data_IF_789852614363
#
_entry.id   IF_789852614363
#
_cell.length_a   1.000
_cell.length_b   1.000
_cell.length_c   1.000
_cell.angle_alpha   90.00
_cell.angle_beta   90.00
_cell.angle_gamma   90.00
#
_symmetry.space_group_name_H-M   'P 1'
#
loop_
_entity.id
_entity.type
_entity.pdbx_description
1 polymer ?
#
# COMPACT_ATOMS: atom_id res chain seq x y z
N UNK A 1 -6.76 -20.83 -10.16
CA UNK A 1 -7.26 -19.75 -11.07
C UNK A 1 -5.84 -19.85 -11.98
N UNK A 2 -6.11 -19.61 -13.53
CA UNK A 2 -5.46 -19.72 -14.37
C UNK A 2 -5.00 -17.97 -15.16
N UNK A 3 -5.53 -17.17 -14.41
CA UNK A 3 -4.95 -15.69 -14.90
C UNK A 3 -4.34 -15.07 -14.42
N UNK A 4 -4.46 -13.62 -14.08
CA UNK A 4 -3.09 -12.86 -13.34
C UNK A 4 -3.55 -13.18 -12.07
N UNK A 5 -2.95 -13.18 -10.79
CA UNK A 5 -3.02 -12.90 -9.64
C UNK A 5 -1.89 -12.01 -9.51
N UNK A 6 -2.85 -10.56 -8.03
CA UNK A 6 -2.30 -9.92 -6.85
C UNK A 6 -2.10 -10.32 -5.91
N UNK A 7 -0.99 -10.18 -4.74
CA UNK A 7 -0.61 -10.23 -3.97
C UNK A 7 -0.70 -9.11 -3.30
N UNK A 8 -1.73 -8.89 -2.31
CA UNK A 8 -1.11 -7.50 -0.88
C UNK A 8 -0.08 -8.13 -0.16
N UNK A 9 0.57 -6.73 0.56
CA UNK A 9 2.02 -7.39 1.24
C UNK A 9 1.63 -8.04 2.76
N UNK A 10 0.36 -7.88 3.19
CA UNK A 10 0.25 -8.05 4.58
C UNK A 10 0.04 -6.83 5.66
N UNK A 11 0.77 -5.90 4.58
CA UNK A 11 0.63 -4.55 5.66
C UNK A 11 -0.84 -3.77 6.37
N UNK A 12 -1.99 -4.25 5.61
CA UNK A 12 -3.64 -3.87 6.41
C UNK A 12 -3.48 -5.28 7.08
N UNK A 13 -3.49 -6.30 6.35
CA UNK A 13 -4.13 -7.22 7.73
C UNK A 13 -3.07 -7.26 9.32
N UNK A 14 -1.97 -6.29 9.28
CA UNK A 14 -1.19 -6.35 10.34
C UNK A 14 -2.19 -5.04 10.83
N UNK A 15 -2.58 -4.41 9.98
CA UNK A 15 -3.33 -3.00 10.70
C UNK A 15 -4.74 -4.03 11.52
N UNK A 16 -5.44 -4.37 11.05
CA UNK A 16 -6.33 -4.92 11.76
C UNK A 16 -5.94 -5.71 12.48
N UNK A 17 -4.53 -5.92 13.52
CA UNK A 17 -4.07 -7.21 14.35
C UNK A 17 -3.58 -6.11 14.82
N UNK A 18 -3.69 -4.73 15.03
CA UNK A 18 -2.76 -3.65 15.84
C UNK A 18 -2.45 -3.81 17.18
N UNK A 19 -3.76 -3.77 18.01
CA UNK A 19 -3.83 -4.45 19.36
C UNK A 19 -2.60 -5.53 19.85
N UNK A 20 -2.23 -6.12 18.87
CA UNK A 20 -1.15 -7.14 19.03
C UNK A 20 -0.05 -7.33 18.54
N UNK A 21 -0.07 -6.48 17.49
CA UNK A 21 0.89 -5.82 17.19
C UNK A 21 2.02 -4.97 17.47
N UNK A 22 3.60 -5.08 16.88
CA UNK A 22 4.79 -4.17 17.62
C UNK A 22 5.45 -3.90 16.07
N UNK A 23 5.18 -2.65 15.98
CA UNK A 23 5.64 -1.88 14.21
C UNK A 23 7.21 -1.42 15.23
N UNK A 24 7.97 -1.67 14.29
CA UNK A 24 10.01 -1.15 14.36
C UNK A 24 9.97 -0.64 12.97
N UNK A 25 11.52 -0.34 13.14
CA UNK A 25 12.06 0.02 11.56
C UNK A 25 12.31 -1.19 11.29
N UNK A 26 12.10 -2.51 11.33
CA UNK A 26 12.81 -3.91 10.70
C UNK A 26 11.42 -4.64 10.50
N UNK A 27 10.54 -4.11 10.72
CA UNK A 27 9.38 -5.36 10.78
C UNK A 27 8.20 -5.20 11.39
N UNK A 28 7.10 -5.80 11.59
CA UNK A 28 6.12 -6.26 12.43
C UNK A 28 6.06 -7.31 12.95
N UNK A 29 5.69 -7.43 14.34
CA UNK A 29 5.76 -8.72 15.24
C UNK A 29 4.65 -8.85 15.81
N UNK A 30 3.83 -9.57 15.75
CA UNK A 30 2.42 -9.69 15.83
C UNK A 30 1.92 -11.29 16.50
N UNK A 31 1.10 -11.29 16.80
CA UNK A 31 0.34 -12.82 17.79
C UNK A 31 -0.55 -13.73 16.23
N UNK A 32 -0.29 -14.46 15.50
CA UNK A 32 -1.27 -15.65 14.95
C UNK A 32 -2.93 -15.78 15.60
N UNK A 33 -3.40 -15.59 14.71
CA UNK A 33 -5.09 -15.78 15.48
C UNK A 33 -5.49 -16.99 15.39
N UNK A 34 -4.94 -18.02 15.14
CA UNK A 34 -5.10 -19.19 14.77
C UNK A 34 -4.94 -20.10 16.08
N UNK A 35 -3.58 -19.68 16.35
CA UNK A 35 -2.87 -20.45 17.38
C UNK A 35 -1.58 -20.03 18.12
N UNK A 36 -1.76 -18.29 18.33
CA UNK A 36 -1.17 -17.37 19.25
C UNK A 36 0.52 -17.84 19.10
N UNK A 37 0.46 -18.18 18.20
CA UNK A 37 2.29 -18.08 17.64
C UNK A 37 2.74 -16.87 17.12
N UNK A 38 3.87 -16.22 18.12
CA UNK A 38 4.44 -15.17 17.40
C UNK A 38 4.96 -14.96 15.74
N UNK A 39 4.76 -14.17 15.41
CA UNK A 39 5.40 -14.15 13.67
C UNK A 39 5.84 -12.60 13.55
N UNK A 40 6.61 -12.87 12.50
CA UNK A 40 7.40 -11.81 12.38
C UNK A 40 6.97 -11.00 10.48
N UNK A 41 6.90 -10.04 10.19
CA UNK A 41 6.75 -9.89 8.76
C UNK A 41 7.65 -8.78 8.26
N UNK A 42 8.73 -8.94 7.66
CA UNK A 42 9.37 -7.50 7.21
C UNK A 42 9.34 -7.71 6.03
N UNK A 43 9.87 -6.47 5.38
CA UNK A 43 9.83 -6.27 4.01
C UNK A 43 10.24 -7.34 3.13
N UNK A 44 11.44 -7.90 3.42
CA UNK A 44 12.39 -8.75 2.69
C UNK A 44 11.27 -10.16 3.05
N UNK A 45 10.79 -10.89 4.05
CA UNK A 45 10.24 -11.44 4.16
C UNK A 45 8.76 -11.72 3.54
N UNK A 46 8.18 -10.30 3.68
CA UNK A 46 6.86 -9.98 2.70
C UNK A 46 7.09 -10.69 1.19
N UNK A 47 8.28 -9.45 0.76
CA UNK A 47 8.83 -10.12 -0.59
C UNK A 47 8.86 -11.74 -1.25
N UNK A 48 9.73 -12.18 -0.31
CA UNK A 48 9.73 -13.60 -0.39
C UNK A 48 8.63 -14.81 -0.21
N UNK A 49 7.93 -14.24 0.49
CA UNK A 49 6.11 -14.82 0.11
C UNK A 49 5.60 -14.80 -0.77
N UNK A 50 4.97 -13.48 -1.15
CA UNK A 50 5.04 -12.80 -2.22
C UNK A 50 5.18 -14.17 -3.71
N UNK A 51 6.85 -13.46 -3.78
CA UNK A 51 7.40 -14.81 -5.17
C UNK A 51 7.59 -15.91 -4.68
N UNK A 52 7.53 -17.07 -3.69
CA UNK A 52 7.22 -18.13 -3.33
C UNK A 52 5.69 -18.20 -3.78
N UNK A 53 4.62 -17.13 -3.55
CA UNK A 53 2.94 -17.97 -3.92
C UNK A 53 3.27 -17.51 -5.81
N UNK A 54 3.99 -16.79 -6.11
CA UNK A 54 4.43 -16.49 -7.56
C UNK A 54 3.03 -16.19 -8.31
N UNK A 55 2.45 -14.63 -7.57
CA UNK A 55 1.94 -13.84 -7.96
C UNK A 55 2.41 -12.77 -9.08
N UNK A 56 1.47 -12.25 -10.25
CA UNK A 56 1.86 -11.68 -11.11
C UNK A 56 2.25 -10.19 -10.88
N UNK A 57 1.37 -9.61 -9.79
CA UNK A 57 1.58 -8.59 -9.22
C UNK A 57 1.56 -8.14 -7.76
N UNK A 58 2.94 -7.99 -7.50
CA UNK A 58 3.22 -8.40 -5.51
C UNK A 58 3.54 -6.56 -5.03
N UNK A 59 3.26 -6.13 -3.94
CA UNK A 59 3.06 -5.14 -3.27
C UNK A 59 4.17 -5.10 -2.20
N UNK A 60 4.99 -3.98 -2.36
CA UNK A 60 5.35 -3.67 -1.56
C UNK A 60 5.57 -3.17 0.14
N UNK A 61 5.57 -4.09 0.96
CA UNK A 61 5.50 -3.83 2.28
C UNK A 61 5.72 -2.84 3.17
N UNK A 62 4.15 -2.22 3.92
CA UNK A 62 3.95 -0.60 4.07
C UNK A 62 3.37 -0.28 5.30
N UNK A 63 3.80 0.80 5.88
CA UNK A 63 3.05 0.95 7.94
C UNK A 63 1.61 1.86 7.60
N UNK A 64 0.53 0.98 7.15
CA UNK A 64 -0.95 1.61 7.33
C UNK A 64 -1.16 2.25 8.75
N UNK A 65 -1.95 3.28 8.93
CA UNK A 65 -2.75 3.60 10.20
C UNK A 65 -4.13 4.15 9.93
N UNK A 66 -4.51 4.06 11.29
CA UNK A 66 -6.10 4.22 10.86
C UNK A 66 -6.05 6.04 10.84
N UNK A 67 -7.65 6.45 10.10
CA UNK A 67 -7.78 7.75 10.12
C UNK A 67 -8.70 8.14 10.17
N UNK A 68 -9.45 9.19 11.40
CA UNK A 68 -7.99 10.31 11.42
C UNK A 68 -7.18 9.45 12.72
N UNK A 69 -5.82 10.42 12.13
CA UNK A 69 -4.78 9.99 13.52
C UNK A 69 -4.01 11.23 13.71
N UNK A 70 -3.11 11.17 14.96
CA UNK A 70 -2.11 12.43 15.01
C UNK A 70 -1.41 12.25 13.98
N UNK A 71 -1.02 13.51 13.01
CA UNK A 71 -0.35 13.87 12.28
C UNK A 71 1.19 13.47 12.41
N UNK A 72 1.65 13.64 13.53
CA UNK A 72 3.39 12.62 13.72
C UNK A 72 3.04 11.29 13.05
N UNK A 73 2.24 10.63 13.69
CA UNK A 73 2.15 9.13 13.19
C UNK A 73 1.83 8.96 11.97
N UNK A 74 0.81 9.63 11.53
CA UNK A 74 1.03 9.49 9.79
C UNK A 74 1.98 9.49 9.35
N UNK A 75 3.28 10.97 9.75
CA UNK A 75 4.21 11.31 8.81
C UNK A 75 4.98 10.17 9.04
N UNK A 76 5.17 9.57 10.20
CA UNK A 76 6.27 8.80 10.28
C UNK A 76 5.82 7.50 9.71
N UNK A 77 4.72 6.89 10.13
CA UNK A 77 4.08 5.66 8.76
C UNK A 77 4.39 5.75 7.40
N UNK A 78 4.39 6.97 6.81
CA UNK A 78 4.62 7.22 5.83
C UNK A 78 6.12 7.28 5.19
N UNK A 79 7.02 7.79 5.88
CA UNK A 79 8.31 7.94 5.66
C UNK A 79 8.90 6.88 5.64
N UNK A 80 7.88 5.62 6.98
CA UNK A 80 8.57 3.93 7.08
C UNK A 80 8.42 3.62 5.99
N UNK A 81 7.25 3.31 5.71
CA UNK A 81 6.86 2.72 4.21
C UNK A 81 7.61 3.46 3.04
N UNK A 82 8.34 4.31 2.61
CA UNK A 82 9.43 4.90 2.36
C UNK A 82 10.71 4.03 1.79
N UNK A 83 11.28 3.97 3.29
CA UNK A 83 11.91 3.01 3.94
C UNK A 83 12.18 2.11 3.39
N UNK A 84 11.02 1.12 4.12
CA UNK A 84 10.22 -0.14 3.42
C UNK A 84 10.06 -0.51 2.02
N UNK A 85 9.60 0.45 1.08
CA UNK A 85 9.73 0.15 -0.26
C UNK A 85 10.80 0.14 -1.10
N UNK A 86 12.11 0.60 -0.96
CA UNK A 86 13.53 0.52 -0.85
C UNK A 86 14.05 -0.51 -0.39
N UNK A 87 14.06 -1.23 1.19
CA UNK A 87 13.65 -2.74 1.24
C UNK A 87 13.69 -4.01 0.34
N UNK A 88 12.10 -3.76 0.09
CA UNK A 88 11.20 -4.39 -1.11
C UNK A 88 12.04 -4.87 -2.44
N UNK A 89 12.21 -3.23 -2.75
CA UNK A 89 12.45 -3.81 -4.10
C UNK A 89 14.28 -4.00 -3.98
N UNK A 90 14.89 -3.94 -3.07
CA UNK A 90 16.50 -4.17 -2.80
C UNK A 90 16.33 -5.92 -3.00
N UNK A 91 15.38 -6.07 -2.00
CA UNK A 91 14.63 -7.97 -1.96
C UNK A 91 14.34 -8.65 -3.13
N UNK A 92 13.76 -8.16 -3.92
CA UNK A 92 12.96 -8.91 -4.91
C UNK A 92 13.92 -9.12 -6.18
N UNK A 93 14.32 -10.49 -6.32
CA UNK A 93 14.57 -11.64 -7.33
C UNK A 93 13.89 -11.65 -7.96
N UNK A 94 12.80 -11.79 -8.40
CA UNK A 94 12.16 -12.33 -9.80
C UNK A 94 11.87 -11.34 -10.64
N UNK A 95 11.73 -11.37 -11.48
CA UNK A 95 11.65 -9.82 -12.92
C UNK A 95 10.75 -10.57 -13.58
N UNK A 96 10.13 -11.58 -13.04
CA UNK A 96 8.42 -11.88 -14.36
C UNK A 96 7.52 -11.24 -13.39
N UNK A 97 7.49 -10.50 -11.96
CA UNK A 97 6.27 -10.08 -11.10
C UNK A 97 6.74 -9.12 -11.60
N UNK A 98 5.94 -8.16 -11.11
CA UNK A 98 5.28 -6.55 -10.95
C UNK A 98 5.39 -6.01 -9.76
N UNK A 99 6.27 -5.20 -9.46
CA UNK A 99 6.37 -4.62 -7.97
C UNK A 99 5.78 -3.65 -8.09
N UNK A 100 4.58 -3.03 -7.03
CA UNK A 100 4.17 -1.47 -7.01
C UNK A 100 4.71 -1.32 -5.30
N UNK A 101 4.89 -0.28 -5.74
CA UNK A 101 5.11 1.19 -4.54
C UNK A 101 3.49 1.22 -3.90
N UNK A 102 3.33 1.39 -2.33
CA UNK A 102 2.41 1.96 -2.06
C UNK A 102 2.29 3.18 -1.47
N UNK A 103 1.97 4.49 -1.96
CA UNK A 103 1.78 5.92 -1.63
C UNK A 103 0.83 6.16 -0.13
N UNK A 104 2.02 6.58 0.60
CA UNK A 104 0.94 6.71 1.65
C UNK A 104 0.84 8.41 2.02
N UNK A 105 0.16 8.83 3.32
CA UNK A 105 0.35 10.14 3.81
C UNK A 105 -1.17 10.78 4.23
N UNK A 106 -2.08 9.56 4.78
CA UNK A 106 -3.06 9.78 5.00
C UNK A 106 -4.36 10.92 4.46
N UNK A 107 -4.87 12.20 5.15
CA UNK A 107 -4.95 13.32 3.98
C UNK A 107 -4.37 14.45 3.84
N UNK A 108 -3.50 14.18 4.39
CA UNK A 108 -2.53 15.16 3.86
C UNK A 108 -1.81 15.66 2.67
N UNK A 109 -2.12 16.92 2.10
CA UNK A 109 -1.94 16.54 0.64
C UNK A 109 -0.43 16.51 0.32
N UNK A 110 0.54 17.38 1.09
CA UNK A 110 1.45 17.70 1.18
C UNK A 110 2.57 16.45 1.10
N UNK A 111 1.97 15.95 2.20
CA UNK A 111 3.31 14.97 3.12
C UNK A 111 2.53 13.29 1.55
N UNK A 112 1.23 13.29 0.79
CA UNK A 112 1.00 12.75 -0.26
C UNK A 112 1.89 13.12 -1.65
N UNK A 113 2.03 14.30 -2.06
CA UNK A 113 3.00 14.52 -3.17
C UNK A 113 4.64 13.99 -2.92
N UNK A 114 4.83 14.52 -1.13
CA UNK A 114 6.24 13.92 -1.20
C UNK A 114 6.30 12.33 -1.02
N UNK A 115 5.44 11.67 -0.80
CA UNK A 115 5.73 10.13 -0.65
C UNK A 115 5.46 9.87 -1.94
N UNK A 116 4.37 10.31 -2.74
CA UNK A 116 4.69 10.10 -4.15
C UNK A 116 5.82 9.86 -5.07
N UNK A 117 6.63 11.47 -4.59
CA UNK A 117 7.35 12.03 -5.70
C UNK A 117 9.11 11.28 -5.09
N UNK A 118 9.16 10.72 -3.73
CA UNK A 118 10.30 9.80 -3.73
C UNK A 118 10.02 8.43 -3.68
N UNK A 119 8.84 7.82 -4.16
CA UNK A 119 8.74 6.28 -4.65
C UNK A 119 9.18 6.66 -6.18
N UNK A 120 8.51 7.47 -6.96
CA UNK A 120 8.67 7.44 -8.03
C UNK A 120 10.65 7.63 -8.59
N UNK A 121 11.07 8.55 -7.90
CA UNK A 121 13.10 7.92 -7.86
C UNK A 121 13.01 7.05 -7.71
N UNK A 122 12.18 5.84 -7.26
CA UNK A 122 12.37 4.80 -7.42
C UNK A 122 12.67 3.55 -8.20
N UNK A 123 11.65 4.12 -9.39
CA UNK A 123 10.98 3.82 -10.18
C UNK A 123 10.62 2.29 -10.34
N UNK A 124 9.17 2.07 -9.72
CA UNK A 124 8.64 0.43 -9.54
C UNK A 124 7.78 0.58 -10.46
N UNK A 125 7.39 -0.91 -10.78
CA UNK A 125 6.41 -1.20 -11.99
C UNK A 125 5.19 -0.32 -12.30
N UNK A 126 4.91 0.00 -10.88
CA UNK A 126 3.48 0.67 -10.29
C UNK A 126 3.14 1.08 -9.28
N UNK A 127 2.00 1.95 -9.43
CA UNK A 127 2.22 2.74 -7.64
C UNK A 127 0.60 2.52 -7.72
N UNK A 128 0.43 1.92 -5.89
CA UNK A 128 -1.12 1.95 -5.61
C UNK A 128 -0.90 3.40 -4.37
N UNK A 129 -2.16 3.35 -4.04
CA UNK A 129 -2.45 4.45 -3.19
C UNK A 129 -2.81 4.06 -2.57
N UNK A 130 -2.50 3.84 -0.64
CA UNK A 130 -2.81 3.00 0.35
C UNK A 130 -3.42 3.79 1.51
N UNK A 131 -3.88 3.38 2.20
CA UNK A 131 -4.22 4.37 3.78
C UNK A 131 -6.02 5.39 3.35
N UNK A 132 -6.12 4.94 2.42
CA UNK A 132 -7.84 5.51 2.17
C UNK A 132 -8.88 4.79 1.80
N UNK A 133 -10.14 5.00 2.35
CA UNK A 133 -11.52 4.06 2.63
C UNK A 133 -11.02 3.05 3.73
N UNK A 134 -10.25 4.09 4.29
CA UNK A 134 -10.18 3.66 5.94
C UNK A 134 -10.90 3.92 7.31
N UNK A 135 -11.83 5.11 7.00
CA UNK A 135 -12.70 5.89 7.72
C UNK A 135 -13.42 6.99 7.12
N UNK A 136 -12.60 7.74 6.36
CA UNK A 136 -12.68 8.78 5.86
C UNK A 136 -14.05 9.14 4.64
N UNK A 137 -14.52 10.27 4.68
CA UNK A 137 -15.47 10.54 3.80
C UNK A 137 -14.75 10.29 2.28
N UNK A 138 -15.59 9.94 0.98
CA UNK A 138 -15.23 10.09 -0.64
C UNK A 138 -14.86 11.22 -1.07
N UNK A 139 -15.43 12.48 -0.33
CA UNK A 139 -15.16 13.59 -0.84
C UNK A 139 -13.12 13.62 -0.75
N UNK A 140 -12.86 13.46 0.75
CA UNK A 140 -11.39 13.59 1.27
C UNK A 140 -10.95 12.31 0.24
N UNK A 141 -10.99 11.03 0.09
CA UNK A 141 -10.66 10.64 -0.62
C UNK A 141 -10.47 10.96 -2.62
N UNK A 142 -11.18 11.49 -3.28
CA UNK A 142 -10.97 12.93 -3.92
C UNK A 142 -9.79 13.19 -4.30
N UNK A 143 -10.22 14.27 -3.28
CA UNK A 143 -9.07 15.61 -3.02
C UNK A 143 -7.51 15.19 -2.93
N UNK A 144 -7.51 14.00 -2.06
CA UNK A 144 -5.87 12.79 -1.87
C UNK A 144 -5.48 12.79 -3.40
N UNK A 145 -6.74 12.00 -4.17
CA UNK A 145 -6.15 11.54 -5.32
C UNK A 145 -5.90 12.54 -6.27
N UNK A 146 -6.59 13.93 -6.26
CA UNK A 146 -6.35 15.39 -7.37
C UNK A 146 -5.14 15.53 -7.05
N UNK A 147 -4.40 15.43 -6.32
CA UNK A 147 -3.17 16.00 -5.85
C UNK A 147 -2.16 14.54 -5.24
N UNK A 148 -2.35 13.10 -5.30
CA UNK A 148 -1.52 12.11 -5.75
C UNK A 148 -1.20 11.76 -6.99
N UNK A 149 -2.48 11.48 -7.66
CA UNK A 149 -2.31 10.69 -9.31
C UNK A 149 -1.33 11.75 -10.14
N UNK A 150 -1.28 13.24 -10.00
CA UNK A 150 -0.10 14.27 -10.83
C UNK A 150 0.63 13.69 -10.78
N UNK A 151 1.53 13.12 -9.53
CA UNK A 151 2.77 12.95 -9.31
C UNK A 151 3.04 11.63 -9.49
N UNK A 152 2.18 10.72 -10.31
CA UNK A 152 2.65 9.37 -10.67
C UNK A 152 2.80 9.20 -12.19
N UNK A 153 3.52 8.68 -12.68
CA UNK A 153 4.34 8.48 -13.81
C UNK A 153 2.83 7.91 -14.89
N UNK A 154 2.72 9.13 -15.81
CA UNK A 154 1.39 8.49 -16.98
C UNK A 154 1.21 6.88 -17.49
N UNK A 155 2.68 6.75 -17.71
CA UNK A 155 3.21 4.77 -18.02
C UNK A 155 3.31 4.50 -17.14
N UNK A 156 2.72 4.04 -16.15
CA UNK A 156 2.72 3.40 -15.27
C UNK A 156 1.36 3.11 -14.43
N UNK A 157 0.77 1.82 -14.44
CA UNK A 157 -0.59 1.52 -13.62
C UNK A 157 -0.31 1.79 -11.84
N UNK A 158 -1.72 2.93 -11.96
CA UNK A 158 -2.13 3.29 -10.47
C UNK A 158 -3.34 2.39 -10.06
N UNK A 159 -2.98 1.59 -8.49
CA UNK A 159 -3.83 1.08 -8.02
C UNK A 159 -4.57 1.52 -6.74
N UNK A 160 -5.68 2.08 -6.80
CA UNK A 160 -6.69 2.09 -5.60
C UNK A 160 -6.86 1.14 -5.02
N UNK A 161 -6.06 0.85 -3.70
CA UNK A 161 -6.57 -0.28 -2.44
C UNK A 161 -7.98 0.04 -1.72
N UNK A 162 -8.55 -1.66 -1.92
CA UNK A 162 -9.53 -1.37 -1.01
C UNK A 162 -11.39 -0.32 -1.59
N UNK A 163 -11.16 0.00 -2.72
CA UNK A 163 -12.67 1.14 -2.78
C UNK A 163 -12.89 -0.16 -4.37
N UNK A 164 -14.35 0.35 -3.65
CA UNK A 164 -15.50 -0.79 -4.63
C UNK A 164 -16.97 0.10 -5.07
N UNK A 165 -17.36 1.02 -4.35
CA UNK A 165 -18.78 1.73 -4.75
C UNK A 165 -18.80 2.16 -6.65
N UNK A 166 -19.64 1.68 -6.85
CA UNK A 166 -19.90 2.39 -8.57
C UNK A 166 -19.75 3.48 -8.68
N UNK A 167 -19.77 4.77 -8.18
CA UNK A 167 -20.06 6.11 -7.93
C UNK A 167 -18.08 6.48 -7.94
N UNK A 168 -17.61 5.68 -6.52
CA UNK A 168 -16.34 5.97 -6.21
C UNK A 168 -15.54 5.38 -7.18
N UNK A 169 -15.39 4.09 -7.96
CA UNK A 169 -14.83 3.83 -9.39
C UNK A 169 -15.01 4.82 -10.33
N UNK A 170 -15.91 5.16 -11.02
CA UNK A 170 -16.22 6.41 -11.27
C UNK A 170 -15.10 7.48 -11.12
N UNK A 171 -15.54 8.31 -10.25
CA UNK A 171 -14.87 9.49 -10.09
C UNK A 171 -13.53 9.04 -10.01
N UNK A 172 -12.83 7.97 -9.23
CA UNK A 172 -11.52 7.46 -9.01
C UNK A 172 -11.04 7.75 -10.71
N UNK A 173 -11.65 6.98 -11.91
CA UNK A 173 -10.95 6.33 -13.09
C UNK A 173 -11.12 7.91 -13.49
N UNK A 174 -12.05 8.50 -13.15
CA UNK A 174 -12.17 10.23 -13.86
C UNK A 174 -10.48 10.94 -13.36
N UNK A 175 -10.43 10.50 -12.14
CA UNK A 175 -8.94 10.43 -11.36
C UNK A 175 -7.67 10.14 -12.33
N UNK A 176 -8.00 9.19 -12.84
CA UNK A 176 -6.48 8.84 -13.60
C UNK A 176 -6.41 7.26 -12.81
N UNK A 177 -6.85 6.42 -12.18
CA UNK A 177 -6.98 5.45 -11.29
C UNK A 177 -7.03 4.33 -12.43
N UNK A 178 -6.08 3.30 -12.28
CA UNK A 178 -6.43 1.93 -13.35
C UNK A 178 -6.65 0.96 -13.19
N UNK A 179 -6.37 0.43 -11.36
CA UNK A 179 -6.90 -0.52 -10.77
C UNK A 179 -7.43 -0.13 -9.51
N UNK A 180 -8.16 -1.69 -9.26
CA UNK A 180 -9.07 -1.47 -7.79
C UNK A 180 -9.52 -3.04 -7.33
N UNK A 181 -9.82 -2.79 -6.04
CA UNK A 181 -10.16 -3.66 -5.77
C UNK A 181 -11.28 -3.62 -4.37
N UNK A 182 -12.08 -4.91 -4.27
CA UNK A 182 -13.16 -4.27 -2.98
C UNK A 182 -13.60 -5.73 -2.41
N UNK A 183 -13.77 -6.12 -1.43
CA UNK A 183 -14.70 -7.09 -1.09
C UNK A 183 -15.94 -7.04 -1.22
N UNK A 184 -16.69 -6.15 -1.84
CA UNK A 184 -18.12 -5.47 -2.03
C UNK A 184 -18.09 -6.05 -3.36
N UNK A 185 -18.70 -6.89 -4.12
CA UNK A 185 -18.67 -7.26 -5.40
C UNK A 185 -19.47 -6.28 -6.31
#
# INVERSE_FOLDING_TARGET
WSGPILTDSGGFQVFSLADRAKITEQGVTFRSHIDGTLLELTPERSIAIQEKLGSDIIMAFDHVVELPNDPAVVTEATWRSVRWADRCQAAAQRKDQMLLAIVQGGLDEELRRQSARELVKMDFAGYAIGGLSVGEAPADMYRTLDVTVPELPGNRPRYLMGVGRPEDLLECVARGVDMFDCVMP
#
